data_IF_185047625195
#
_entry.id   IF_185047625195
#
_cell.length_a   1.000
_cell.length_b   1.000
_cell.length_c   1.000
_cell.angle_alpha   90.00
_cell.angle_beta   90.00
_cell.angle_gamma   90.00
#
_symmetry.space_group_name_H-M   'P 1'
#
loop_
_entity.id
_entity.type
_entity.pdbx_description
1 polymer ?
#
# COMPACT_ATOMS: atom_id res chain seq x y z
N UNK A 1 7.82 -16.04 5.85
CA UNK A 1 9.14 -15.56 5.55
C UNK A 1 9.81 -13.88 6.48
N UNK A 2 10.98 -13.74 7.05
CA UNK A 2 10.73 -12.35 7.38
C UNK A 2 12.48 -11.88 5.99
N UNK A 3 12.17 -10.74 5.97
CA UNK A 3 13.19 -10.61 4.60
C UNK A 3 13.88 -9.38 4.49
N UNK A 4 13.32 -8.27 5.50
CA UNK A 4 14.16 -7.21 5.68
C UNK A 4 13.67 -6.75 6.50
N UNK A 5 14.60 -5.78 7.87
CA UNK A 5 14.55 -5.05 8.91
C UNK A 5 14.29 -3.79 8.49
N UNK A 6 13.21 -3.30 9.39
CA UNK A 6 12.60 -1.67 9.18
C UNK A 6 13.52 -1.08 10.53
N UNK A 7 14.54 -0.02 10.27
CA UNK A 7 14.72 0.57 11.00
C UNK A 7 14.33 2.18 10.51
N UNK A 8 14.71 2.86 11.71
CA UNK A 8 14.31 4.27 11.51
C UNK A 8 15.48 4.96 12.71
N UNK A 9 16.44 5.10 12.02
CA UNK A 9 17.36 5.57 12.38
C UNK A 9 18.12 4.84 12.88
N UNK A 10 18.67 4.52 14.00
CA UNK A 10 19.61 3.23 15.06
C UNK A 10 18.35 2.25 15.59
N UNK A 11 17.04 2.34 15.38
CA UNK A 11 16.10 2.07 15.92
C UNK A 11 15.68 0.72 15.44
N UNK A 12 14.78 0.07 15.25
CA UNK A 12 14.47 -1.46 14.46
C UNK A 12 13.13 -1.35 15.06
N UNK A 13 11.86 -1.09 13.62
CA UNK A 13 10.62 -0.60 14.45
C UNK A 13 10.04 -1.44 14.01
N UNK A 14 10.75 -2.66 12.78
CA UNK A 14 10.23 -3.63 12.22
C UNK A 14 10.36 -4.37 11.52
N UNK A 15 9.91 -5.28 10.51
CA UNK A 15 10.36 -6.39 9.12
C UNK A 15 9.67 -6.08 8.55
N UNK A 16 9.97 -6.17 6.75
CA UNK A 16 9.51 -6.73 5.63
C UNK A 16 9.15 -8.13 5.66
N UNK A 17 8.10 -8.56 5.54
CA UNK A 17 7.91 -10.29 5.54
C UNK A 17 6.95 -10.31 4.07
N UNK A 18 7.69 -11.51 3.53
CA UNK A 18 7.08 -12.59 2.44
C UNK A 18 6.49 -13.62 3.04
N UNK A 19 5.53 -13.60 2.16
CA UNK A 19 4.23 -14.95 2.56
C UNK A 19 4.18 -15.19 1.00
N UNK A 20 3.88 -16.65 0.91
CA UNK A 20 3.60 -17.28 0.11
C UNK A 20 2.46 -18.29 -0.02
N UNK A 21 1.30 -18.54 -0.50
CA UNK A 21 0.41 -19.22 -0.46
C UNK A 21 0.76 -20.74 -0.91
N UNK A 22 1.35 -21.27 0.17
CA UNK A 22 1.30 -22.90 -0.18
C UNK A 22 0.74 -23.65 -1.20
N UNK A 23 -0.66 -23.86 -0.81
CA UNK A 23 -1.86 -24.30 -1.38
C UNK A 23 -3.16 -23.48 -0.56
N UNK A 24 -3.88 -23.42 -2.15
CA UNK A 24 -5.07 -22.63 -2.05
C UNK A 24 -5.79 -23.77 -2.83
N UNK A 25 -7.46 -23.89 -2.22
CA UNK A 25 -8.48 -24.47 -3.06
C UNK A 25 -9.57 -24.14 -3.91
N UNK A 26 -9.22 -22.39 -3.08
CA UNK A 26 -10.64 -21.41 -3.88
C UNK A 26 -10.17 -20.99 -4.92
N UNK A 27 -8.97 -20.89 -5.01
CA UNK A 27 -7.88 -19.26 -5.99
C UNK A 27 -6.83 -20.20 -6.70
N UNK A 28 -6.13 -19.60 -7.12
CA UNK A 28 -4.78 -20.00 -8.12
C UNK A 28 -3.94 -19.94 -6.57
N UNK A 29 -2.97 -21.03 -6.48
CA UNK A 29 -2.09 -21.08 -5.51
C UNK A 29 -0.62 -20.55 -5.94
N UNK A 30 0.39 -20.92 -4.89
CA UNK A 30 1.22 -20.51 -5.32
C UNK A 30 1.81 -18.78 -5.36
N UNK A 31 0.67 -18.05 -5.18
CA UNK A 31 0.81 -16.50 -5.40
C UNK A 31 1.82 -15.98 -3.80
N UNK A 32 2.55 -14.77 -3.95
CA UNK A 32 3.30 -14.27 -3.12
C UNK A 32 3.40 -12.90 -2.65
N UNK A 33 3.29 -12.48 -1.34
CA UNK A 33 2.55 -10.97 -0.92
C UNK A 33 3.73 -10.81 -0.16
N UNK A 34 4.02 -9.54 -0.23
CA UNK A 34 5.24 -8.78 0.85
C UNK A 34 4.12 -7.58 1.69
N UNK A 35 4.34 -7.53 2.96
CA UNK A 35 4.22 -6.51 3.25
C UNK A 35 4.93 -6.02 4.81
N UNK A 36 4.75 -4.92 5.31
CA UNK A 36 5.75 -4.80 6.40
C UNK A 36 4.95 -5.15 7.43
N UNK A 37 5.68 -4.97 8.63
CA UNK A 37 5.09 -5.45 9.79
C UNK A 37 5.84 -4.45 10.77
N UNK A 38 5.10 -3.80 11.57
CA UNK A 38 5.51 -3.05 12.83
C UNK A 38 5.04 -3.11 13.92
N UNK A 39 6.10 -3.78 14.78
CA UNK A 39 5.95 -3.75 16.28
C UNK A 39 5.32 -2.81 17.01
N UNK A 40 4.22 -3.51 17.87
CA UNK A 40 3.14 -2.75 18.18
C UNK A 40 2.08 -2.03 17.64
N UNK A 41 2.07 -2.56 16.19
CA UNK A 41 1.07 -1.37 15.07
C UNK A 41 0.54 -3.08 14.55
N UNK A 42 1.08 -3.88 14.00
CA UNK A 42 0.65 -5.07 13.55
C UNK A 42 1.61 -4.74 11.83
N UNK A 43 -0.06 -5.28 10.81
CA UNK A 43 0.26 -5.72 9.38
C UNK A 43 0.43 -4.14 9.21
N UNK A 44 0.82 -3.22 8.48
CA UNK A 44 0.57 -2.19 8.42
C UNK A 44 -0.32 -1.98 6.84
N UNK A 45 -1.25 -2.18 6.75
CA UNK A 45 -2.06 -1.96 5.82
C UNK A 45 -1.95 -0.40 5.05
N UNK A 46 -1.91 0.47 5.64
CA UNK A 46 -1.67 2.09 4.80
C UNK A 46 -0.14 1.89 4.09
N UNK A 47 0.83 0.99 4.62
CA UNK A 47 1.71 1.19 3.82
C UNK A 47 1.54 -0.05 2.69
N UNK A 48 0.88 -1.18 2.60
CA UNK A 48 0.33 -1.92 1.62
C UNK A 48 -0.12 -1.05 0.44
N UNK A 49 -1.46 -0.14 0.70
CA UNK A 49 -2.31 0.59 0.11
C UNK A 49 -1.19 1.78 -0.28
N UNK A 50 -0.08 2.09 0.02
CA UNK A 50 0.84 3.62 -0.74
C UNK A 50 1.20 2.12 -2.16
N UNK A 51 1.98 1.16 -1.61
CA UNK A 51 2.72 0.56 -2.53
C UNK A 51 1.95 -0.34 -3.51
N UNK A 52 0.77 -0.76 -2.94
CA UNK A 52 -0.28 -1.15 -4.58
C UNK A 52 -0.93 0.26 -5.04
N UNK A 53 -0.81 1.72 -4.30
CA UNK A 53 -1.44 2.56 -5.66
C UNK A 53 -0.19 3.37 -6.12
N UNK A 54 0.76 2.97 -5.85
CA UNK A 54 1.88 3.31 -6.84
C UNK A 54 1.96 2.29 -7.92
N UNK A 55 1.59 1.01 -8.00
CA UNK A 55 1.78 0.01 -8.83
C UNK A 55 0.68 0.10 -9.71
N UNK A 56 -0.72 0.78 -9.25
CA UNK A 56 -1.96 1.33 -10.47
C UNK A 56 -1.62 2.42 -10.91
N UNK A 57 -0.95 3.35 -10.64
CA UNK A 57 -0.66 4.57 -10.89
C UNK A 57 -1.67 5.36 -10.25
N UNK A 58 -2.48 4.73 -9.22
CA UNK A 58 -3.45 5.86 -8.37
C UNK A 58 -2.55 7.27 -7.45
N UNK A 59 -1.69 6.45 -7.04
CA UNK A 59 -0.24 7.43 -6.31
C UNK A 59 0.62 8.07 -7.11
N UNK A 60 1.10 9.41 -7.05
CA UNK A 60 2.13 9.55 -7.49
C UNK A 60 3.11 10.10 -6.47
N UNK A 61 4.19 9.49 -7.02
CA UNK A 61 5.33 10.27 -5.92
C UNK A 61 6.21 11.38 -7.14
N UNK A 62 6.15 12.73 -6.42
CA UNK A 62 6.92 13.28 -6.60
C UNK A 62 8.01 13.75 -5.97
N UNK A 63 9.17 13.54 -6.29
CA UNK A 63 10.06 13.73 -5.45
C UNK A 63 10.44 12.84 -4.31
N UNK A 64 9.99 13.29 -2.97
CA UNK A 64 9.67 12.63 -1.42
C UNK A 64 8.03 12.79 -1.51
N UNK A 65 7.52 13.20 -2.18
CA UNK A 65 6.06 13.86 -1.58
C UNK A 65 5.04 12.58 -2.60
N UNK A 66 4.09 12.15 -1.89
CA UNK A 66 3.04 11.38 -2.25
C UNK A 66 1.44 11.81 -2.27
N UNK A 67 1.23 12.36 -3.47
CA UNK A 67 -0.31 12.32 -3.82
C UNK A 67 -1.17 11.48 -4.48
N UNK A 68 -2.41 11.58 -3.94
CA UNK A 68 -3.47 10.26 -4.77
C UNK A 68 -4.41 11.29 -5.47
N UNK A 69 -4.33 10.77 -6.64
CA UNK A 69 -5.39 11.01 -7.75
C UNK A 69 -6.29 9.89 -7.74
N UNK A 70 -7.79 10.70 -7.62
CA UNK A 70 -8.67 9.34 -8.35
C UNK A 70 -8.52 8.70 -10.07
N UNK A 71 -9.01 7.66 -10.11
CA UNK A 71 -9.22 7.07 -11.67
C UNK A 71 -10.48 7.70 -12.38
N UNK A 72 -10.22 9.26 -13.27
CA UNK A 72 -11.33 9.48 -14.34
C UNK A 72 -11.26 10.90 -13.42
N UNK A 73 -10.61 11.60 -12.39
CA UNK A 73 -10.70 12.66 -11.69
C UNK A 73 -9.27 13.77 -12.37
N UNK A 74 -9.87 14.91 -12.75
CA UNK A 74 -9.07 16.09 -13.16
C UNK A 74 -7.56 15.87 -12.13
N UNK A 75 -6.68 17.03 -12.76
CA UNK A 75 -5.49 17.31 -11.49
C UNK A 75 -5.94 18.14 -10.48
N UNK A 76 -7.10 18.86 -10.40
CA UNK A 76 -7.92 19.39 -9.44
C UNK A 76 -7.87 18.57 -8.35
N UNK A 77 -8.15 17.26 -8.39
CA UNK A 77 -8.87 16.35 -7.26
C UNK A 77 -7.64 15.27 -6.74
N UNK A 78 -6.18 15.96 -7.25
CA UNK A 78 -4.90 16.00 -6.27
C UNK A 78 -4.98 15.98 -4.84
N UNK A 79 -5.45 14.93 -4.12
CA UNK A 79 -4.95 15.00 -2.86
C UNK A 79 -3.51 14.65 -2.03
N UNK A 80 -2.39 15.77 -1.66
CA UNK A 80 -1.36 15.76 -1.06
C UNK A 80 -1.91 14.48 -0.06
N UNK A 81 -0.63 13.45 0.11
CA UNK A 81 -0.96 12.49 1.30
C UNK A 81 0.43 12.95 1.89
N UNK A 82 1.38 13.61 1.82
CA UNK A 82 2.17 14.19 2.42
C UNK A 82 3.81 14.06 2.18
N UNK A 83 4.88 14.16 3.10
CA UNK A 83 6.17 14.18 2.53
C UNK A 83 6.72 13.28 3.60
N UNK A 84 6.99 12.02 2.08
CA UNK A 84 7.85 11.17 2.57
C UNK A 84 6.93 9.51 3.09
N UNK A 85 7.37 8.54 3.27
CA UNK A 85 6.53 7.27 3.34
C UNK A 85 5.79 7.28 4.85
N UNK A 86 6.58 7.72 5.68
CA UNK A 86 6.01 7.51 7.36
C UNK A 86 4.89 8.59 7.43
N UNK A 87 5.28 9.73 6.79
CA UNK A 87 3.73 11.28 6.78
C UNK A 87 2.51 10.64 6.12
N UNK A 88 2.42 10.17 5.05
CA UNK A 88 1.70 9.50 4.05
C UNK A 88 0.93 8.78 4.63
N UNK A 89 1.59 7.32 5.45
CA UNK A 89 1.13 6.81 6.30
C UNK A 89 0.23 6.93 7.39
N UNK A 90 1.02 8.21 8.33
CA UNK A 90 0.33 8.31 9.57
C UNK A 90 -1.10 9.55 8.70
N UNK A 91 -1.25 10.40 7.78
CA UNK A 91 -2.24 10.85 7.10
C UNK A 91 -3.14 9.79 6.72
N UNK A 92 -3.04 8.85 6.21
CA UNK A 92 -3.97 7.64 5.88
C UNK A 92 -4.52 6.70 6.88
N UNK A 93 -3.41 6.78 8.11
CA UNK A 93 -4.32 6.46 9.20
C UNK A 93 -5.34 7.63 10.20
N UNK A 94 -4.75 8.77 10.25
CA UNK A 94 -5.96 9.85 10.36
C UNK A 94 -7.20 10.02 9.56
N UNK A 95 -7.25 9.87 8.41
CA UNK A 95 -7.85 10.24 7.41
C UNK A 95 -8.87 8.49 6.75
N UNK A 96 -9.32 7.86 7.60
CA UNK A 96 -10.30 6.47 7.36
C UNK A 96 -10.96 7.00 6.24
N UNK A 97 -11.51 7.77 5.90
CA UNK A 97 -12.28 8.10 4.64
C UNK A 97 -11.57 8.09 3.18
N UNK A 98 -10.41 8.39 3.29
CA UNK A 98 -9.76 8.55 1.94
C UNK A 98 -9.20 7.39 2.15
N UNK A 99 -8.68 6.64 2.62
CA UNK A 99 -7.82 5.49 2.64
C UNK A 99 -8.88 3.88 2.29
N UNK A 100 -10.54 4.69 2.86
CA UNK A 100 -11.69 3.59 1.96
C UNK A 100 -11.82 3.72 0.72
N UNK A 101 -11.44 4.84 0.38
CA UNK A 101 -11.85 5.08 -1.06
C UNK A 101 -10.71 4.50 -2.01
N UNK A 102 -9.20 5.04 -1.29
CA UNK A 102 -8.51 4.40 -2.41
C UNK A 102 -8.47 3.00 -2.64
N UNK A 103 -8.76 2.34 -1.06
CA UNK A 103 -8.83 0.85 -1.34
C UNK A 103 -9.76 0.15 -1.79
N UNK A 104 -11.09 0.57 -2.06
CA UNK A 104 -12.17 0.81 -3.13
C UNK A 104 -11.46 0.99 -4.54
N UNK A 105 -10.70 1.73 -4.80
CA UNK A 105 -10.09 2.17 -6.28
C UNK A 105 -9.14 1.05 -6.63
N UNK A 106 -8.11 0.52 -5.79
CA UNK A 106 -7.15 -0.47 -5.73
C UNK A 106 -7.81 -1.58 -5.92
N UNK A 107 -8.87 -2.00 -4.95
CA UNK A 107 -9.59 -3.08 -5.50
C UNK A 107 -10.34 -3.35 -6.55
N UNK A 108 -10.77 -2.46 -7.15
CA UNK A 108 -11.24 -2.37 -8.87
C UNK A 108 -10.41 -2.73 -9.48
N UNK A 109 -8.99 -1.69 -9.48
CA UNK A 109 -7.73 -2.29 -9.89
C UNK A 109 -7.58 -3.76 -10.56
N UNK A 110 -7.21 -3.79 -9.19
CA UNK A 110 -6.92 -5.61 -9.42
C UNK A 110 -7.57 -6.50 -9.59
N UNK A 111 -9.04 -6.33 -9.48
CA UNK A 111 -10.35 -7.31 -10.15
C UNK A 111 -10.19 -6.67 -11.95
N UNK A 112 -9.61 -5.88 -12.68
CA UNK A 112 -9.54 -5.49 -14.14
C UNK A 112 -8.23 -6.15 -14.47
N UNK A 113 -7.40 -5.93 -13.35
CA UNK A 113 -5.91 -7.27 -14.14
C UNK A 113 -5.69 -8.24 -13.97
N UNK A 114 -7.03 -8.66 -12.64
CA UNK A 114 -6.98 -10.30 -13.07
C UNK A 114 -8.37 -10.74 -14.03
N UNK A 115 -9.00 -10.06 -14.29
CA UNK A 115 -9.89 -10.07 -15.56
C UNK A 115 -9.45 -10.30 -16.90
N UNK A 116 -8.29 -8.92 -17.41
CA UNK A 116 -7.61 -9.37 -18.36
C UNK A 116 -6.57 -10.10 -18.98
N UNK A 117 -6.23 -11.11 -17.45
CA UNK A 117 -5.32 -12.30 -17.35
C UNK A 117 -5.97 -13.56 -17.07
#
# INVERSE_FOLDING_TARGET
RRIAQIKKGDEVVGGRHRVKVVKNKVAAPFKTTEFDLIYNEGISLEGELLALGEKFKLITKSGSSYSYTPPGGDESTTEKLGRGYDASRTFLRENPKVKTEILKHVRKALKEEHASK
#
